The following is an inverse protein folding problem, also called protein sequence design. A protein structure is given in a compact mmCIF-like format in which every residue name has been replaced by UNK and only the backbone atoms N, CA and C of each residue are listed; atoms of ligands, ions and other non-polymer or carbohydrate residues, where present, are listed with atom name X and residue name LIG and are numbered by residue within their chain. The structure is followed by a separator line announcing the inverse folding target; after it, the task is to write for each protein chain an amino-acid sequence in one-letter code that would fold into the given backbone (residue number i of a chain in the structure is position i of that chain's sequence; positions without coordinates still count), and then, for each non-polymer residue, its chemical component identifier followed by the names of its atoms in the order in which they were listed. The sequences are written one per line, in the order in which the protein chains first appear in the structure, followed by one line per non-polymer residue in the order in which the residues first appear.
data_IF_225208898296
#
_entry.id   IF_225208898296
#
_cell.length_a   1.000
_cell.length_b   1.000
_cell.length_c   1.000
_cell.angle_alpha   90.00
_cell.angle_beta   90.00
_cell.angle_gamma   90.00
#
_symmetry.space_group_name_H-M   'P 1'
#
loop_
_entity.id
_entity.type
_entity.pdbx_description
1 polymer ?
#
# COMPACT_ATOMS: atom_id res chain seq x y z
N UNK A 1 52.53 15.42 8.98
CA UNK A 1 51.46 16.33 7.94
C UNK A 1 50.23 15.12 7.22
N UNK A 2 50.16 14.49 8.01
CA UNK A 2 48.26 13.76 6.97
C UNK A 2 47.22 14.61 7.11
N UNK A 3 46.97 15.04 6.06
CA UNK A 3 45.55 15.73 5.48
C UNK A 3 44.47 14.00 6.08
N UNK A 4 43.72 14.92 6.72
CA UNK A 4 42.41 13.84 6.76
C UNK A 4 41.48 14.28 5.52
N UNK A 5 40.91 13.54 4.53
CA UNK A 5 39.85 14.31 3.73
C UNK A 5 38.56 13.67 4.60
N UNK A 6 38.05 14.96 5.15
CA UNK A 6 36.49 14.79 5.32
C UNK A 6 35.64 14.53 4.19
N UNK A 7 35.01 13.56 3.76
CA UNK A 7 34.55 13.16 2.50
C UNK A 7 32.73 13.82 3.37
N UNK A 8 32.19 14.95 2.85
CA UNK A 8 30.24 15.29 3.31
C UNK A 8 29.61 14.28 2.88
N UNK A 9 29.08 13.48 3.85
CA UNK A 9 28.03 12.97 3.81
C UNK A 9 26.67 13.59 2.87
N UNK A 10 26.30 13.40 1.77
CA UNK A 10 25.56 14.35 1.51
C UNK A 10 24.48 13.45 1.79
N UNK A 11 23.59 13.38 2.93
CA UNK A 11 22.56 12.32 3.09
C UNK A 11 21.33 13.16 2.37
N UNK A 12 21.27 12.54 0.83
CA UNK A 12 20.17 12.08 0.14
C UNK A 12 18.85 12.04 1.00
N UNK A 13 18.00 12.91 0.72
CA UNK A 13 16.67 12.97 1.63
C UNK A 13 15.60 11.76 0.20
N UNK A 14 15.90 10.56 1.02
CA UNK A 14 15.06 9.60 0.00
C UNK A 14 13.41 9.99 0.53
N UNK A 15 12.50 10.43 -0.03
CA UNK A 15 10.93 10.44 0.08
C UNK A 15 10.99 9.45 -0.15
N UNK A 16 10.23 8.82 1.93
CA UNK A 16 9.50 7.63 1.86
C UNK A 16 8.31 7.49 1.27
N UNK A 17 8.42 7.23 -0.21
CA UNK A 17 7.07 6.88 -0.71
C UNK A 17 6.60 5.60 0.23
N UNK A 18 5.50 5.75 0.81
CA UNK A 18 5.15 4.28 1.15
C UNK A 18 5.61 2.72 0.43
N UNK A 19 6.08 2.08 1.22
CA UNK A 19 6.47 0.94 0.90
C UNK A 19 4.66 0.36 1.04
N UNK A 20 4.74 -0.57 -0.44
CA UNK A 20 4.27 -1.66 -0.95
C UNK A 20 4.25 -2.93 0.58
N UNK A 21 3.04 -2.97 0.95
CA UNK A 21 2.62 -3.99 1.62
C UNK A 21 2.77 -5.30 1.87
N UNK A 22 2.39 -5.86 0.12
CA UNK A 22 2.34 -6.64 -0.41
C UNK A 22 3.88 -7.66 -0.92
N UNK A 23 3.77 -8.68 -0.07
CA UNK A 23 5.13 -9.13 -0.45
C UNK A 23 4.94 -10.09 -2.01
N UNK A 24 6.14 -10.14 -2.33
CA UNK A 24 6.64 -10.88 -3.94
C UNK A 24 5.06 -10.28 -4.78
N UNK A 25 4.76 -9.11 -4.85
CA UNK A 25 3.90 -8.45 -6.12
C UNK A 25 3.42 -8.59 -7.00
N UNK A 26 4.33 -9.51 -7.80
CA UNK A 26 4.51 -9.94 -9.29
C UNK A 26 4.41 -11.36 -9.66
N UNK A 27 4.81 -12.17 -8.29
CA UNK A 27 4.98 -13.29 -8.26
C UNK A 27 6.21 -14.16 -8.46
N UNK A 28 7.13 -12.95 -8.78
CA UNK A 28 8.40 -13.22 -9.38
C UNK A 28 9.54 -13.93 -8.14
N UNK A 29 9.30 -13.92 -7.14
CA UNK A 29 9.76 -14.42 -5.94
C UNK A 29 9.41 -15.99 -5.79
N UNK A 30 10.26 -17.07 -6.64
CA UNK A 30 10.10 -18.02 -6.51
C UNK A 30 10.73 -19.34 -5.49
N UNK A 31 10.45 -20.32 -4.96
CA UNK A 31 10.56 -21.82 -4.31
C UNK A 31 11.44 -22.72 -5.39
N UNK A 32 10.46 -22.92 -6.57
CA UNK A 32 11.06 -23.71 -7.33
C UNK A 32 10.19 -23.04 -8.51
N UNK A 33 10.46 -23.56 -9.99
CA UNK A 33 9.29 -22.95 -11.08
C UNK A 33 8.19 -24.32 -10.95
N UNK A 34 7.28 -23.90 -11.76
CA UNK A 34 6.05 -24.15 -11.69
C UNK A 34 5.96 -25.37 -12.92
N UNK A 35 5.36 -26.67 -12.46
CA UNK A 35 5.23 -27.68 -13.54
C UNK A 35 4.30 -28.40 -13.55
N UNK A 36 3.11 -28.31 -12.66
CA UNK A 36 1.87 -28.65 -12.66
C UNK A 36 0.97 -27.44 -12.35
N UNK A 37 -0.29 -27.01 -12.42
CA UNK A 37 -1.37 -26.89 -12.12
C UNK A 37 -1.87 -26.40 -10.61
N UNK A 38 -1.98 -25.32 -9.91
CA UNK A 38 -2.28 -25.66 -8.36
C UNK A 38 -1.53 -25.45 -7.59
N UNK A 39 -0.46 -24.71 -8.05
CA UNK A 39 0.99 -24.68 -7.62
C UNK A 39 0.94 -22.85 -7.21
N UNK A 40 0.52 -22.11 -6.78
CA UNK A 40 0.28 -20.66 -6.42
C UNK A 40 1.39 -21.00 -5.13
N UNK A 41 1.43 -21.44 -4.52
CA UNK A 41 2.60 -21.45 -3.31
C UNK A 41 4.11 -21.83 -3.64
N UNK A 42 4.36 -21.82 -4.97
CA UNK A 42 5.76 -21.59 -5.20
C UNK A 42 6.12 -20.38 -5.43
N UNK A 43 5.21 -19.06 -5.24
CA UNK A 43 5.16 -18.07 -5.39
C UNK A 43 5.27 -16.92 -3.68
N UNK A 44 5.92 -17.77 -3.08
CA UNK A 44 6.08 -17.25 -1.81
C UNK A 44 5.56 -15.76 -1.03
N UNK A 45 5.11 -15.32 -0.22
CA UNK A 45 4.21 -15.91 0.38
C UNK A 45 2.57 -16.38 0.21
N UNK A 46 2.53 -16.20 -1.48
CA UNK A 46 0.95 -16.73 -1.75
C UNK A 46 0.40 -17.81 -1.34
N UNK A 47 -0.66 -18.56 -1.27
CA UNK A 47 -1.52 -19.39 -0.98
C UNK A 47 -3.04 -19.19 -1.34
N UNK A 48 -3.98 -20.44 -0.94
CA UNK A 48 -5.21 -20.28 -1.67
C UNK A 48 -5.72 -20.17 -0.18
N UNK A 49 -6.91 -19.55 -0.45
CA UNK A 49 -7.83 -19.34 0.39
C UNK A 49 -8.95 -19.93 0.52
N UNK A 50 -9.13 -20.76 -0.44
CA UNK A 50 -10.85 -21.70 -0.70
C UNK A 50 -9.93 -23.28 -1.06
N UNK A 51 -11.08 -23.99 -1.25
CA UNK A 51 -10.27 -25.21 -1.43
C UNK A 51 -10.41 -25.79 -3.34
N UNK A 52 -10.43 -25.01 -3.89
CA UNK A 52 -9.95 -24.54 -5.38
C UNK A 52 -7.99 -24.22 -5.08
N UNK A 53 -7.61 -24.45 -5.91
CA UNK A 53 -6.13 -24.15 -5.88
C UNK A 53 -5.41 -23.26 -7.24
N UNK A 54 -5.07 -21.91 -6.71
CA UNK A 54 -4.91 -21.55 -7.91
C UNK A 54 -3.47 -21.47 -8.64
N UNK A 55 -3.49 -21.26 -10.14
CA UNK A 55 -1.37 -21.92 -10.27
C UNK A 55 -1.36 -20.89 -10.66
N UNK A 56 0.11 -21.00 -11.14
CA UNK A 56 1.27 -20.28 -11.67
C UNK A 56 1.50 -20.26 -12.72
N UNK A 57 1.85 -19.21 -13.30
CA UNK A 57 2.77 -19.27 -14.58
C UNK A 57 4.12 -18.34 -14.60
N UNK A 58 5.27 -18.53 -15.53
CA UNK A 58 6.20 -17.93 -15.07
C UNK A 58 7.35 -18.30 -16.44
N UNK A 59 7.92 -17.45 -16.49
CA UNK A 59 8.70 -18.14 -17.93
C UNK A 59 9.90 -19.10 -17.53
N UNK A 60 10.41 -19.33 -16.32
CA UNK A 60 10.93 -20.68 -15.79
C UNK A 60 10.71 -22.02 -15.80
N UNK A 61 8.96 -21.87 -16.09
CA UNK A 61 8.37 -23.74 -16.15
C UNK A 61 8.90 -24.03 -17.32
N UNK A 62 9.12 -25.58 -17.79
CA UNK A 62 9.41 -25.97 -18.54
C UNK A 62 8.16 -26.71 -19.51
N UNK A 63 6.92 -26.86 -18.73
CA UNK A 63 5.71 -27.08 -19.23
C UNK A 63 5.09 -26.18 -20.56
N UNK A 64 5.04 -26.21 -21.53
CA UNK A 64 4.47 -25.47 -22.29
C UNK A 64 3.58 -24.63 -21.39
N UNK A 65 2.03 -25.22 -21.21
CA UNK A 65 0.89 -24.52 -20.82
C UNK A 65 1.13 -23.54 -19.16
N UNK A 66 2.34 -23.42 -18.90
CA UNK A 66 2.52 -22.87 -17.80
C UNK A 66 4.10 -22.12 -17.79
N UNK A 67 4.51 -21.64 -19.34
CA UNK A 67 5.19 -21.21 -20.03
C UNK A 67 4.92 -19.76 -20.16
N UNK A 68 5.31 -18.37 -19.53
CA UNK A 68 5.36 -17.32 -20.07
C UNK A 68 5.98 -16.76 -20.92
N UNK A 69 5.24 -16.18 -22.30
CA UNK A 69 4.17 -15.34 -22.71
C UNK A 69 3.03 -16.69 -23.02
N UNK A 70 3.68 -17.94 -23.08
CA UNK A 70 2.22 -18.77 -24.06
C UNK A 70 1.85 -20.21 -23.13
N UNK A 71 1.28 -19.31 -22.07
CA UNK A 71 0.70 -20.20 -21.05
C UNK A 71 -0.86 -20.48 -21.13
N UNK A 72 -1.26 -21.52 -21.35
CA UNK A 72 -2.59 -22.43 -21.09
C UNK A 72 -2.90 -23.41 -21.60
N UNK A 73 -4.01 -23.86 -21.33
CA UNK A 73 -3.91 -25.36 -22.24
C UNK A 73 -4.11 -25.54 -23.55
N UNK A 74 -3.88 -24.60 -24.35
CA UNK A 74 -3.98 -24.66 -25.73
C UNK A 74 -3.24 -23.86 -26.36
N UNK A 75 -3.54 -23.43 -28.02
CA UNK A 75 -2.07 -22.85 -28.48
C UNK A 75 -2.11 -21.40 -28.56
N UNK A 76 -3.07 -21.28 -28.47
CA UNK A 76 -3.62 -19.70 -28.80
C UNK A 76 -3.64 -18.62 -27.41
N UNK A 77 -2.99 -18.99 -26.05
CA UNK A 77 -3.15 -18.44 -25.34
C UNK A 77 -2.02 -17.44 -25.07
N UNK A 78 -2.10 -16.52 -25.16
CA UNK A 78 -0.61 -15.31 -25.34
C UNK A 78 -1.01 -14.07 -24.44
N UNK A 79 -0.11 -13.94 -23.04
CA UNK A 79 -0.48 -13.05 -22.13
C UNK A 79 1.55 -12.70 -21.91
N UNK A 80 1.44 -11.51 -22.21
CA UNK A 80 3.18 -10.80 -21.73
C UNK A 80 2.66 -10.69 -20.00
N UNK A 81 4.00 -10.98 -19.12
CA UNK A 81 3.85 -10.77 -18.23
C UNK A 81 3.09 -9.06 -17.76
N UNK A 82 3.24 -8.31 -17.04
CA UNK A 82 2.73 -6.71 -16.82
C UNK A 82 4.32 -6.35 -16.44
N UNK A 83 4.78 -7.26 -15.45
CA UNK A 83 6.18 -6.49 -15.29
C UNK A 83 6.44 -7.69 -14.74
N UNK A 84 8.24 -8.07 -14.88
CA UNK A 84 8.58 -9.17 -13.85
C UNK A 84 8.69 -10.33 -15.00
N UNK A 85 8.67 -11.80 -14.70
CA UNK A 85 8.71 -13.01 -15.28
C UNK A 85 7.12 -13.87 -15.30
N UNK A 86 6.43 -13.62 -14.33
CA UNK A 86 5.50 -14.45 -14.05
C UNK A 86 4.07 -13.83 -13.90
N UNK A 87 2.74 -14.56 -13.29
CA UNK A 87 1.92 -14.06 -12.77
C UNK A 87 0.82 -15.17 -12.23
N UNK A 88 -0.40 -15.07 -11.34
CA UNK A 88 -1.25 -15.57 -10.75
C UNK A 88 -2.23 -15.97 -11.54
N UNK A 89 -2.55 -17.27 -11.88
CA UNK A 89 -4.23 -17.96 -12.23
C UNK A 89 -4.72 -18.12 -11.47
N UNK A 90 -6.34 -17.50 -11.92
CA UNK A 90 -7.15 -17.70 -10.55
C UNK A 90 -8.67 -18.06 -11.52
N UNK A 91 -9.64 -18.98 -10.71
CA UNK A 91 -11.22 -19.44 -12.02
C UNK A 91 -11.55 -18.38 -11.19
N UNK A 92 -12.32 -17.32 -11.72
CA UNK A 92 -13.28 -15.66 -11.34
C UNK A 92 -14.96 -16.31 -11.31
N UNK A 93 -15.28 -17.52 -12.47
CA UNK A 93 -16.07 -17.92 -12.52
C UNK A 93 -16.15 -19.44 -12.94
N UNK A 94 -17.45 -20.24 -12.79
CA UNK A 94 -18.07 -21.26 -13.60
C UNK A 94 -19.31 -21.49 -13.19
N UNK A 95 -19.73 -21.92 -13.97
CA UNK A 95 -21.65 -22.64 -14.37
C UNK A 95 -21.53 -24.37 -14.29
N UNK A 96 -20.61 -24.94 -14.40
CA UNK A 96 -20.89 -26.25 -13.71
C UNK A 96 -20.75 -26.43 -12.03
N UNK A 97 -21.32 -28.32 -12.27
CA UNK A 97 -21.54 -27.81 -10.51
C UNK A 97 -20.24 -28.82 -9.79
N UNK A 98 -18.89 -28.57 -10.56
CA UNK A 98 -17.78 -29.39 -9.76
C UNK A 98 -17.28 -28.15 -9.31
N UNK A 99 -16.81 -27.59 -10.39
CA UNK A 99 -15.37 -26.31 -10.42
C UNK A 99 -15.95 -25.24 -9.08
N UNK A 100 -15.46 -24.85 -8.81
CA UNK A 100 -14.95 -23.36 -7.39
C UNK A 100 -14.57 -22.20 -8.10
N UNK A 101 -14.81 -20.88 -7.41
CA UNK A 101 -14.18 -19.96 -7.62
C UNK A 101 -13.05 -20.14 -6.58
N UNK A 102 -11.54 -19.74 -7.36
CA UNK A 102 -10.70 -20.02 -6.50
C UNK A 102 -10.09 -17.98 -6.30
N UNK A 103 -8.76 -18.69 -5.20
CA UNK A 103 -8.38 -17.26 -4.62
C UNK A 103 -7.25 -17.18 -4.03
N UNK A 104 -6.47 -16.14 -4.18
CA UNK A 104 -5.46 -16.04 -3.68
C UNK A 104 -4.81 -15.17 -2.50
N UNK A 105 -4.06 -15.85 -2.00
CA UNK A 105 -4.08 -15.12 -0.21
C UNK A 105 -2.28 -14.77 0.01
N UNK A 106 -1.98 -13.46 0.61
CA UNK A 106 -0.47 -13.08 1.15
C UNK A 106 -0.88 -12.23 2.23
N UNK A 107 0.34 -12.70 2.95
CA UNK A 107 0.09 -11.64 4.54
C UNK A 107 0.99 -10.42 4.10
N UNK A 108 0.12 -9.61 4.72
CA UNK A 108 0.87 -8.04 4.55
C UNK A 108 2.22 -8.19 5.33
N UNK A 109 3.43 -7.10 4.85
CA UNK A 109 4.25 -7.17 5.83
C UNK A 109 4.49 -6.35 7.23
N UNK A 110 3.10 -5.71 7.03
CA UNK A 110 2.36 -5.32 8.71
C UNK A 110 1.02 -4.54 8.39
N UNK A 111 0.24 -4.77 9.63
CA UNK A 111 -1.03 -4.88 10.00
C UNK A 111 -0.80 -3.19 9.62
N UNK A 112 -2.56 -2.78 8.76
CA UNK A 112 -2.89 -1.73 8.43
C UNK A 112 -3.02 -0.76 10.17
N UNK A 113 -3.19 0.35 9.79
CA UNK A 113 -2.86 1.26 10.99
C UNK A 113 -4.77 2.02 10.51
N UNK A 114 -5.25 1.45 12.37
CA UNK A 114 -6.85 2.47 12.50
C UNK A 114 -6.96 3.91 11.91
N UNK A 115 -7.72 3.91 10.73
CA UNK A 115 -8.23 5.16 10.17
C UNK A 115 -7.16 5.82 9.14
N UNK A 116 -6.08 5.21 9.00
CA UNK A 116 -5.26 5.66 7.81
C UNK A 116 -5.63 4.93 6.34
N UNK A 117 -5.25 6.10 5.54
CA UNK A 117 -5.99 5.68 4.28
C UNK A 117 -4.66 5.06 3.39
N UNK A 118 -5.30 4.13 2.54
CA UNK A 118 -4.01 3.26 1.71
C UNK A 118 -4.89 3.03 0.38
N UNK A 119 -3.58 3.35 -0.66
CA UNK A 119 -4.38 3.17 -2.05
C UNK A 119 -3.90 1.12 -2.32
N UNK A 120 -4.80 0.74 -3.15
CA UNK A 120 -5.50 -0.47 -3.54
C UNK A 120 -5.34 -0.89 -4.65
N UNK A 121 -4.32 -1.71 -5.24
CA UNK A 121 -4.32 -1.76 -6.53
C UNK A 121 -3.86 -3.31 -7.01
N UNK A 122 -4.35 -3.68 -8.27
CA UNK A 122 -4.20 -5.23 -8.59
C UNK A 122 -3.94 -5.04 -10.63
N UNK A 123 -3.75 -5.76 -11.16
CA UNK A 123 -4.18 -5.49 -12.23
C UNK A 123 -4.26 -7.05 -12.77
N UNK A 124 -5.66 -7.31 -13.92
CA UNK A 124 -5.96 -8.83 -14.39
C UNK A 124 -5.80 -8.60 -15.91
N UNK A 125 -5.97 -9.60 -16.30
CA UNK A 125 -6.03 -9.72 -17.78
C UNK A 125 -6.80 -11.16 -17.83
N UNK A 126 -8.11 -11.49 -18.80
CA UNK A 126 -8.54 -12.56 -18.96
C UNK A 126 -7.69 -13.44 -19.68
N UNK A 127 -7.82 -14.55 -18.65
CA UNK A 127 -7.95 -16.12 -19.84
C UNK A 127 -8.78 -16.17 -21.00
N UNK A 128 -8.15 -16.62 -21.84
CA UNK A 128 -8.57 -16.63 -23.54
C UNK A 128 -9.16 -18.56 -23.93
N UNK A 129 -7.87 -19.23 -22.85
CA UNK A 129 -7.61 -20.87 -23.13
C UNK A 129 -8.84 -21.54 -23.68
N UNK A 130 -9.61 -21.75 -23.41
CA UNK A 130 -11.08 -22.60 -24.33
C UNK A 130 -11.60 -22.04 -25.34
N UNK A 131 -11.56 -22.10 -26.40
CA UNK A 131 -11.27 -21.43 -27.46
C UNK A 131 -12.73 -21.52 -28.32
N UNK A 132 -13.50 -22.11 -27.84
CA UNK A 132 -14.81 -21.54 -29.10
C UNK A 132 -15.81 -20.93 -28.21
N UNK A 133 -15.77 -20.35 -27.18
CA UNK A 133 -16.54 -19.36 -26.56
C UNK A 133 -15.70 -18.48 -25.51
N UNK A 134 -16.27 -17.14 -26.27
CA UNK A 134 -15.37 -16.15 -25.48
C UNK A 134 -16.44 -15.83 -23.95
N UNK A 135 -15.72 -15.66 -22.87
CA UNK A 135 -16.40 -15.29 -21.83
C UNK A 135 -15.72 -14.40 -20.65
N UNK A 136 -16.22 -12.99 -20.58
CA UNK A 136 -15.87 -12.05 -19.92
C UNK A 136 -16.53 -12.07 -18.72
N UNK A 137 -16.20 -11.61 -17.11
CA UNK A 137 -16.49 -11.12 -16.27
C UNK A 137 -16.34 -9.68 -15.97
N UNK A 138 -16.90 -9.10 -14.75
CA UNK A 138 -17.10 -8.06 -14.20
C UNK A 138 -16.33 -8.66 -12.99
N UNK A 139 -16.58 -9.97 -12.20
CA UNK A 139 -16.51 -10.23 -11.07
C UNK A 139 -15.03 -10.52 -10.53
N UNK A 140 -14.18 -9.65 -9.97
CA UNK A 140 -12.80 -9.81 -9.49
C UNK A 140 -12.45 -7.91 -8.31
N UNK A 141 -12.00 -8.97 -6.62
CA UNK A 141 -11.76 -7.70 -6.37
C UNK A 141 -10.64 -8.35 -5.02
N UNK A 142 -10.33 -6.99 -4.37
CA UNK A 142 -9.77 -7.62 -3.30
C UNK A 142 -9.97 -7.47 -2.14
N UNK A 143 -10.11 -8.18 -0.86
CA UNK A 143 -10.67 -8.38 -0.01
C UNK A 143 -9.22 -7.92 1.54
N UNK A 144 -9.91 -7.54 2.30
CA UNK A 144 -8.56 -7.54 3.86
C UNK A 144 -9.08 -8.11 4.83
N UNK A 145 -8.38 -8.57 5.83
CA UNK A 145 -8.75 -9.37 6.44
C UNK A 145 -7.48 -9.57 7.45
N UNK A 146 -8.09 -9.49 8.92
CA UNK A 146 -7.00 -9.32 10.39
C UNK A 146 -6.07 -10.73 10.37
N UNK A 147 -7.02 -12.00 9.74
CA UNK A 147 -6.43 -12.87 10.41
C UNK A 147 -6.24 -13.89 9.09
N UNK A 148 -5.40 -14.98 9.04
CA UNK A 148 -5.80 -15.63 6.97
C UNK A 148 -6.70 -16.43 7.45
N UNK A 149 -7.13 -16.29 6.16
CA UNK A 149 -8.66 -16.82 5.79
C UNK A 149 -8.64 -18.34 5.15
N UNK A 150 -8.56 -19.17 5.47
CA UNK A 150 -9.29 -20.70 4.54
C UNK A 150 -10.92 -21.09 4.50
N UNK A 151 -11.47 -21.17 3.53
CA UNK A 151 -12.92 -21.59 3.92
C UNK A 151 -13.48 -23.00 2.16
N UNK A 152 -13.55 -23.48 3.06
CA UNK A 152 -14.17 -24.49 1.55
C UNK A 152 -15.61 -24.25 1.24
N UNK A 153 -15.77 -23.67 -0.05
CA UNK A 153 -17.32 -23.05 -0.90
C UNK A 153 -17.36 -24.33 -1.62
N UNK A 154 -18.71 -24.11 -1.94
CA UNK A 154 -19.68 -25.19 -2.71
C UNK A 154 -19.56 -24.38 -4.17
N UNK A 155 -19.61 -25.49 -5.32
CA UNK A 155 -19.91 -24.58 -6.84
C UNK A 155 -21.15 -23.44 -6.66
N UNK A 156 -21.06 -22.63 -7.13
CA UNK A 156 -22.00 -21.30 -7.42
C UNK A 156 -21.61 -20.63 -6.35
N UNK A 157 -21.00 -20.69 -5.34
CA UNK A 157 -20.78 -20.14 -3.69
C UNK A 157 -19.62 -19.67 -3.89
N UNK A 158 -19.53 -18.08 -3.24
CA UNK A 158 -18.16 -16.92 -2.95
C UNK A 158 -17.40 -17.28 -1.48
N UNK A 159 -16.68 -16.87 -1.37
CA UNK A 159 -16.30 -16.47 -0.32
C UNK A 159 -16.73 -15.21 0.52
N UNK A 160 -17.81 -15.51 1.97
CA UNK A 160 -18.20 -14.62 2.50
C UNK A 160 -17.52 -13.11 2.74
N UNK A 161 -16.60 -12.98 1.98
CA UNK A 161 -15.77 -11.28 2.62
C UNK A 161 -16.62 -10.15 1.67
N UNK A 162 -16.25 -9.11 2.41
CA UNK A 162 -16.50 -7.72 1.19
C UNK A 162 -15.15 -7.23 0.68
N UNK A 163 -15.06 -7.24 -0.64
CA UNK A 163 -13.74 -6.48 -1.47
C UNK A 163 -13.77 -5.09 -1.16
N UNK A 164 -12.56 -4.51 -0.34
CA UNK A 164 -12.23 -3.07 -0.15
C UNK A 164 -12.29 -2.15 -1.28
N UNK A 165 -12.00 -3.28 -2.93
CA UNK A 165 -11.98 -3.05 -3.97
C UNK A 165 -12.47 -3.66 -5.19
N UNK A 166 -13.13 -3.58 -5.99
CA UNK A 166 -13.76 -4.41 -6.92
C UNK A 166 -13.97 -3.99 -8.28
N UNK A 167 -13.89 -4.59 -9.48
CA UNK A 167 -14.71 -4.20 -10.61
C UNK A 167 -15.55 -4.94 -10.34
N UNK A 168 -16.67 -3.90 -11.05
CA UNK A 168 -18.54 -4.26 -10.82
C UNK A 168 -18.63 -3.50 -12.34
N UNK A 169 -19.59 -4.15 -12.91
CA UNK A 169 -20.76 -3.49 -13.65
C UNK A 169 -19.90 -3.22 -14.87
N UNK A 170 -18.71 -3.42 -15.13
CA UNK A 170 -17.98 -3.56 -16.19
C UNK A 170 -17.10 -4.79 -16.61
N UNK A 171 -17.05 -5.21 -18.06
CA UNK A 171 -16.84 -6.72 -18.44
C UNK A 171 -15.22 -6.15 -18.56
N UNK A 172 -14.35 -6.97 -18.02
CA UNK A 172 -12.58 -7.15 -18.21
C UNK A 172 -12.52 -7.67 -19.70
N UNK A 173 -12.12 -7.03 -20.65
CA UNK A 173 -12.17 -7.87 -22.07
C UNK A 173 -11.06 -7.14 -22.65
N UNK A 174 -10.00 -6.79 -21.90
CA UNK A 174 -8.91 -6.70 -22.52
C UNK A 174 -7.87 -7.69 -22.51
N UNK A 175 -7.99 -8.17 -23.73
CA UNK A 175 -6.66 -9.59 -23.53
C UNK A 175 -5.55 -9.74 -24.16
N UNK A 176 -5.18 -8.03 -24.34
CA UNK A 176 -3.51 -8.33 -25.02
C UNK A 176 -3.07 -7.46 -23.63
N UNK A 177 -3.70 -6.30 -22.84
CA UNK A 177 -2.86 -5.59 -22.04
C UNK A 177 -3.81 -6.15 -20.54
N UNK A 178 -3.16 -5.21 -19.40
CA UNK A 178 -4.05 -5.22 -18.29
C UNK A 178 -4.71 -4.27 -17.95
N UNK A 179 -5.90 -4.74 -17.70
CA UNK A 179 -6.92 -3.81 -16.67
C UNK A 179 -6.67 -3.82 -15.52
N UNK A 180 -6.57 -2.19 -15.34
CA UNK A 180 -5.91 -1.75 -13.18
C UNK A 180 -7.37 -1.92 -13.01
N UNK A 181 -7.63 -2.69 -11.78
CA UNK A 181 -8.43 -2.51 -10.72
C UNK A 181 -8.12 -1.82 -8.98
N UNK A 182 -8.21 -0.45 -9.49
CA UNK A 182 -7.96 0.12 -7.92
C UNK A 182 -8.99 0.81 -6.67
N UNK A 183 -8.54 1.09 -5.84
CA UNK A 183 -9.58 2.46 -5.03
C UNK A 183 -8.43 2.60 -3.88
N UNK A 184 -9.33 3.49 -3.33
CA UNK A 184 -9.45 4.10 -1.59
C UNK A 184 -9.62 3.31 -0.72
N UNK A 185 -9.09 2.74 0.26
CA UNK A 185 -9.57 1.94 1.57
C UNK A 185 -9.03 2.85 2.89
N UNK A 186 -10.09 2.76 3.91
CA UNK A 186 -9.53 3.77 5.49
C UNK A 186 -9.47 2.48 6.05
N UNK A 187 -8.45 2.35 6.79
CA UNK A 187 -8.32 0.97 7.25
C UNK A 187 -9.35 0.79 8.65
N UNK A 188 -9.89 -0.35 8.85
CA UNK A 188 -9.90 -0.49 10.48
C UNK A 188 -9.58 -0.19 11.52
N UNK A 189 -8.15 -0.91 11.12
CA UNK A 189 -7.03 -1.65 12.02
C UNK A 189 -6.72 -2.63 12.36
N UNK A 190 -5.27 -3.36 11.87
CA UNK A 190 -5.62 -4.89 12.28
C UNK A 190 -5.45 -5.97 10.97
N UNK A 191 -5.79 -5.42 9.83
CA UNK A 191 -5.54 -6.03 8.62
C UNK A 191 -4.47 -6.31 8.42
N UNK A 192 -4.04 -7.59 8.23
CA UNK A 192 -3.13 -8.50 7.44
C UNK A 192 -3.11 -9.85 6.44
N UNK A 193 -3.53 -9.60 6.00
CA UNK A 193 -4.31 -10.37 4.65
C UNK A 193 -4.53 -9.82 3.53
N UNK A 194 -4.02 -9.77 2.47
CA UNK A 194 -5.10 -9.33 0.93
C UNK A 194 -4.96 -10.71 0.65
N UNK A 195 -6.43 -10.90 0.27
CA UNK A 195 -7.17 -11.61 -0.51
C UNK A 195 -8.19 -11.23 -2.04
N UNK A 196 -7.34 -11.99 -3.10
CA UNK A 196 -8.05 -11.62 -4.31
C UNK A 196 -8.81 -12.66 -4.93
N UNK A 197 -9.98 -12.51 -5.72
CA UNK A 197 -11.04 -13.53 -6.52
C UNK A 197 -11.86 -12.80 -6.22
N UNK A 198 -13.35 -13.30 -6.80
CA UNK A 198 -14.59 -12.99 -7.06
C UNK A 198 -15.88 -13.33 -5.89
N UNK A 199 -16.18 -12.04 -4.86
CA UNK A 199 -16.71 -12.45 -4.07
C UNK A 199 -17.67 -12.49 -4.18
N UNK A 200 -18.27 -12.17 -5.44
CA UNK A 200 -20.07 -12.22 -5.54
C UNK A 200 -20.36 -13.93 -5.96
N UNK A 201 -21.52 -14.42 -5.81
CA UNK A 201 -22.08 -15.71 -6.18
C UNK A 201 -22.34 -15.46 -8.01
N UNK A 202 -22.71 -16.57 -8.29
CA UNK A 202 -22.85 -16.26 -9.96
C UNK A 202 -23.73 -15.25 -10.36
N UNK A 203 -25.01 -15.59 -9.50
CA UNK A 203 -26.53 -14.85 -9.72
C UNK A 203 -26.07 -13.55 -9.63
N UNK A 204 -24.85 -12.78 -8.83
CA UNK A 204 -24.66 -11.44 -9.01
C UNK A 204 -23.33 -11.13 -9.81
N UNK A 205 -23.07 -12.08 -10.46
CA UNK A 205 -21.61 -12.16 -11.20
C UNK A 205 -22.67 -11.36 -12.70
N UNK A 206 -21.77 -10.59 -13.27
CA UNK A 206 -22.12 -10.17 -14.81
C UNK A 206 -21.30 -10.80 -15.79
N UNK A 207 -21.70 -11.83 -16.52
CA UNK A 207 -21.09 -12.66 -17.49
C UNK A 207 -21.40 -12.50 -19.01
N UNK A 208 -20.81 -12.23 -19.73
CA UNK A 208 -20.98 -12.02 -21.39
C UNK A 208 -20.79 -13.47 -21.90
N UNK A 209 -21.53 -14.36 -22.24
CA UNK A 209 -21.54 -15.68 -22.76
C UNK A 209 -21.65 -15.41 -24.52
N UNK A 210 -21.11 -16.09 -25.60
CA UNK A 210 -20.84 -16.19 -26.79
C UNK A 210 -21.66 -17.43 -27.40
N UNK A 211 -21.61 -18.64 -26.36
CA UNK A 211 -22.76 -19.72 -26.50
C UNK A 211 -23.30 -20.21 -25.45
N UNK A 212 -24.19 -20.37 -25.01
CA UNK A 212 -24.67 -21.07 -23.97
C UNK A 212 -25.41 -21.98 -23.49
N UNK A 213 -24.44 -23.16 -24.62
CA UNK A 213 -24.82 -24.48 -24.78
C UNK A 213 -23.20 -25.51 -23.75
N UNK A 214 -22.55 -24.84 -23.65
CA UNK A 214 -20.68 -25.16 -22.74
C UNK A 214 -21.06 -25.02 -21.14
N UNK A 215 -20.34 -25.89 -20.46
CA UNK A 215 -19.70 -25.63 -19.47
C UNK A 215 -19.09 -23.77 -19.55
N UNK A 216 -19.00 -23.01 -19.02
CA UNK A 216 -18.45 -21.51 -18.88
C UNK A 216 -17.96 -21.40 -17.31
N UNK A 217 -16.32 -21.30 -17.91
CA UNK A 217 -15.23 -21.27 -16.84
C UNK A 217 -15.00 -19.87 -17.15
N UNK A 218 -14.50 -19.06 -16.24
CA UNK A 218 -13.58 -18.01 -16.78
C UNK A 218 -12.32 -17.72 -15.53
N UNK A 219 -11.00 -17.84 -16.36
CA UNK A 219 -10.07 -17.18 -15.53
C UNK A 219 -9.40 -15.89 -15.57
N UNK A 220 -8.78 -15.56 -14.99
CA UNK A 220 -7.82 -14.53 -14.39
C UNK A 220 -6.21 -14.49 -14.58
N UNK A 221 -5.56 -13.60 -15.06
CA UNK A 221 -4.38 -13.94 -14.73
C UNK A 221 -4.03 -12.35 -13.56
N UNK A 222 -3.79 -12.62 -12.72
CA UNK A 222 -3.25 -11.44 -11.65
C UNK A 222 -1.96 -11.08 -11.56
N UNK A 223 -1.60 -9.74 -11.63
CA UNK A 223 -0.19 -9.48 -11.53
C UNK A 223 -0.38 -8.10 -10.80
N UNK A 224 1.19 -7.84 -10.20
CA UNK A 224 1.44 -6.38 -9.37
C UNK A 224 0.30 -5.74 -8.79
N UNK A 225 0.18 -6.58 -7.82
CA UNK A 225 -0.33 -6.41 -6.60
C UNK A 225 0.04 -5.00 -5.37
N UNK A 226 -0.95 -4.54 -5.00
CA UNK A 226 0.10 -3.25 -4.37
C UNK A 226 -1.36 -3.17 -3.42
N UNK A 227 -0.34 -2.82 -2.04
CA UNK A 227 -1.63 -2.04 -0.60
C UNK A 227 -0.11 -1.11 0.08
N UNK A 228 -1.10 0.16 0.01
CA UNK A 228 0.30 1.07 0.14
C UNK A 228 -0.24 2.67 0.71
N UNK A 229 -0.21 2.30 2.38
CA UNK A 229 -0.32 3.66 2.90
C UNK A 229 0.14 5.48 2.38
N UNK A 230 -1.12 6.02 2.30
CA UNK A 230 -0.44 7.28 1.91
C UNK A 230 -0.16 8.06 2.79
N UNK A 231 0.97 8.65 2.67
CA UNK A 231 2.04 9.17 3.44
C UNK A 231 3.14 9.89 3.30
N UNK A 232 3.07 10.59 2.50
CA UNK A 232 3.82 11.08 1.35
C UNK A 232 5.04 12.25 2.81
N UNK A 233 4.17 12.57 3.24
CA UNK A 233 4.50 14.13 4.23
C UNK A 233 5.40 13.58 5.63
N UNK A 234 6.31 13.97 6.26
CA UNK A 234 6.75 13.72 7.63
C UNK A 234 5.84 14.49 8.33
N UNK A 235 5.32 14.08 9.71
CA UNK A 235 4.64 14.19 10.65
C UNK A 235 5.05 15.82 11.15
N UNK A 236 6.08 16.34 11.09
CA UNK A 236 6.64 17.52 11.39
C UNK A 236 7.85 18.35 11.04
N UNK A 237 7.82 19.59 10.60
CA UNK A 237 9.25 19.82 10.08
C UNK A 237 9.48 20.80 10.30
N UNK A 238 11.04 21.31 10.68
CA UNK A 238 11.15 22.28 11.27
C UNK A 238 11.29 23.53 9.97
N UNK A 239 11.48 24.34 10.53
CA UNK A 239 11.40 25.89 9.42
C UNK A 239 12.56 26.50 9.86
N UNK A 240 13.91 26.50 9.61
CA UNK A 240 14.71 27.32 10.12
C UNK A 240 14.69 28.66 9.21
N UNK A 241 15.62 30.19 10.47
CA UNK A 241 15.17 31.09 10.00
C UNK A 241 16.18 31.12 8.46
N UNK A 242 14.82 32.22 7.51
CA UNK A 242 15.58 32.38 6.07
C UNK A 242 15.75 31.32 4.89
N UNK A 243 15.03 30.36 5.49
CA UNK A 243 15.49 28.90 4.93
C UNK A 243 14.22 28.55 4.58
N UNK A 244 14.13 28.02 3.06
CA UNK A 244 12.80 27.22 2.58
C UNK A 244 12.75 26.05 3.18
N UNK A 245 11.62 25.30 2.87
CA UNK A 245 11.96 23.32 2.92
C UNK A 245 10.92 23.31 1.43
N UNK A 246 11.27 21.92 0.82
CA UNK A 246 10.33 21.53 -0.55
C UNK A 246 9.84 20.27 0.24
N UNK A 247 8.87 20.10 0.26
CA UNK A 247 8.11 18.83 0.78
C UNK A 247 6.87 18.04 -0.83
N UNK A 248 7.19 17.41 -1.14
CA UNK A 248 7.02 16.30 -2.51
C UNK A 248 5.89 15.41 -1.06
N UNK A 249 4.54 15.39 -2.32
CA UNK A 249 3.69 14.37 -1.99
C UNK A 249 3.53 13.83 -3.25
N UNK A 250 4.61 13.59 -4.22
CA UNK A 250 4.58 12.52 -5.48
C UNK A 250 3.54 10.98 -4.81
N UNK A 251 2.68 10.79 -5.26
CA UNK A 251 1.75 9.54 -5.69
C UNK A 251 1.70 9.68 -6.78
N UNK A 252 1.71 8.07 -7.80
CA UNK A 252 1.60 7.78 -8.83
C UNK A 252 -0.17 8.41 -9.88
N UNK A 253 0.23 8.91 -10.25
CA UNK A 253 -1.19 9.48 -11.22
C UNK A 253 -2.24 10.27 -10.48
N UNK A 254 -1.36 10.83 -9.31
CA UNK A 254 -2.75 11.57 -8.91
C UNK A 254 -2.14 13.14 -9.29
N UNK A 255 -3.77 13.68 -9.26
CA UNK A 255 -3.85 15.22 -9.00
C UNK A 255 -3.63 15.80 -7.70
N UNK A 256 -3.07 16.69 -7.74
CA UNK A 256 -2.84 17.54 -6.46
C UNK A 256 -3.51 18.88 -6.13
N UNK A 257 -4.08 19.02 -4.95
CA UNK A 257 -4.50 20.42 -4.15
C UNK A 257 -4.04 20.15 -3.05
N UNK A 258 -3.24 21.61 -2.42
CA UNK A 258 -2.85 22.12 -1.46
C UNK A 258 -3.60 22.82 -0.50
N UNK A 259 -3.94 23.42 0.48
CA UNK A 259 -4.47 23.80 1.63
C UNK A 259 -4.21 25.54 0.96
N UNK A 260 -2.74 25.20 0.74
CA UNK A 260 -2.60 26.86 -0.10
C UNK A 260 -2.39 27.38 -1.45
N UNK A 261 -3.09 26.45 -2.18
CA UNK A 261 -3.82 26.37 -3.40
C UNK A 261 -2.49 25.65 -4.85
N UNK A 262 -2.06 25.43 -4.36
CA UNK A 262 -1.11 24.89 -5.46
C UNK A 262 -1.65 23.42 -5.89
N UNK A 263 -0.90 23.11 -7.08
CA UNK A 263 -1.50 22.05 -7.50
C UNK A 263 -0.45 21.30 -8.39
N UNK A 264 0.76 21.52 -7.80
CA UNK A 264 2.14 20.36 -8.06
C UNK A 264 2.07 19.32 -7.08
N UNK A 265 2.94 18.40 -7.19
CA UNK A 265 3.01 17.21 -6.41
C UNK A 265 4.13 18.24 -5.27
N UNK A 266 5.17 19.22 -5.64
CA UNK A 266 5.60 19.54 -5.16
C UNK A 266 5.47 21.08 -4.58
N UNK A 267 5.71 21.38 -2.90
CA UNK A 267 5.31 22.65 -2.45
C UNK A 267 6.77 23.30 -2.16
N UNK A 268 6.97 24.66 -2.18
CA UNK A 268 7.97 25.34 -1.09
C UNK A 268 7.31 25.73 0.45
N UNK A 269 7.65 25.63 1.17
CA UNK A 269 7.15 25.87 2.21
C UNK A 269 8.41 26.80 2.71
N UNK A 270 7.70 28.16 3.27
CA UNK A 270 8.64 29.85 3.81
C UNK A 270 8.35 30.04 5.16
N UNK A 271 6.74 29.44 5.31
CA UNK A 271 6.26 29.76 6.83
C UNK A 271 6.11 28.92 7.41
N UNK A 272 5.62 28.95 8.81
CA UNK A 272 5.39 28.13 9.66
C UNK A 272 3.44 27.82 9.78
N UNK A 273 3.03 26.86 10.42
CA UNK A 273 1.70 26.07 9.98
C UNK A 273 1.46 24.97 9.40
N UNK A 274 -0.06 24.52 9.04
CA UNK A 274 -0.07 23.36 9.12
C UNK A 274 -0.62 22.95 7.46
N UNK A 275 -0.05 22.71 6.87
CA UNK A 275 -0.37 22.13 5.33
C UNK A 275 -0.69 21.54 4.86
N UNK A 276 -1.49 20.71 4.32
CA UNK A 276 -2.34 19.84 3.88
C UNK A 276 -2.50 19.41 2.44
N UNK A 277 -2.47 18.21 2.10
CA UNK A 277 -2.33 17.82 1.04
C UNK A 277 -3.81 16.58 0.60
N UNK A 278 -4.59 17.39 -1.14
CA UNK A 278 -5.29 15.78 -1.35
C UNK A 278 -4.67 15.33 -2.73
N UNK A 279 -4.63 13.81 -2.67
CA UNK A 279 -4.24 13.62 -3.84
C UNK A 279 -5.57 12.86 -4.17
N UNK A 280 -5.75 13.44 -5.32
CA UNK A 280 -6.89 12.83 -6.16
C UNK A 280 -6.52 11.57 -7.70
N UNK A 281 -7.44 10.67 -7.39
CA UNK A 281 -6.86 9.67 -8.70
C UNK A 281 -8.04 9.06 -8.67
N UNK A 282 -9.10 9.05 -9.93
CA UNK A 282 -9.90 8.58 -10.36
C UNK A 282 -11.36 8.85 -9.69
N UNK A 283 -11.89 7.80 -8.46
CA UNK A 283 -12.41 7.56 -7.29
C UNK A 283 -12.21 7.65 -6.48
N UNK A 284 -10.69 8.37 -5.92
CA UNK A 284 -10.02 8.34 -4.72
C UNK A 284 -9.71 9.29 -4.78
N UNK A 285 -9.60 10.10 -3.11
CA UNK A 285 -9.20 10.93 -3.05
C UNK A 285 -8.37 10.96 -1.15
N UNK A 286 -7.06 10.85 -1.22
CA UNK A 286 -6.20 10.22 0.00
C UNK A 286 -5.91 11.67 0.48
N UNK A 287 -5.51 11.75 1.77
CA UNK A 287 -5.37 12.98 2.10
C UNK A 287 -3.80 12.83 3.39
N UNK A 288 -3.20 13.74 3.57
CA UNK A 288 -1.92 13.39 4.36
C UNK A 288 -1.48 15.44 4.86
N UNK A 289 -0.85 15.05 6.26
CA UNK A 289 -0.71 16.66 6.45
C UNK A 289 0.87 16.80 7.20
N UNK A 290 0.83 17.71 7.29
CA UNK A 290 2.49 18.38 8.08
C UNK A 290 2.57 19.15 8.95
N UNK A 291 3.05 18.98 9.93
CA UNK A 291 3.11 20.69 10.71
C UNK A 291 4.53 21.05 10.62
N UNK A 292 4.15 22.45 10.31
CA UNK A 292 5.74 23.06 10.40
C UNK A 292 5.94 23.89 11.48
N UNK A 293 7.02 23.82 12.26
CA UNK A 293 7.46 24.25 13.43
C UNK A 293 8.15 25.50 13.27
N UNK A 294 8.17 26.78 13.69
CA UNK A 294 8.88 27.80 13.42
C UNK A 294 10.15 27.64 14.50
N UNK A 295 11.16 27.62 14.29
CA UNK A 295 12.26 27.43 15.18
C UNK A 295 12.54 29.46 15.52
N UNK A 296 12.09 30.26 15.12
CA UNK A 296 12.01 31.74 15.40
C UNK A 296 11.55 31.75 17.36
N UNK A 297 11.07 30.85 17.81
CA UNK A 297 10.44 30.90 18.99
C UNK A 297 11.37 30.95 20.23
N UNK A 298 12.60 31.88 20.30
CA UNK A 298 13.87 32.32 21.13
C UNK A 298 13.37 32.99 21.91
N UNK A 299 12.71 33.70 22.62
CA UNK A 299 11.97 34.57 23.57
C UNK A 299 11.06 33.55 24.51
N UNK A 300 11.09 32.83 25.62
CA UNK A 300 10.89 32.60 26.55
C UNK A 300 9.79 31.26 26.70
N UNK A 301 10.19 30.06 25.93
CA UNK A 301 9.24 28.69 26.38
C UNK A 301 9.13 28.40 27.49
N UNK A 302 9.92 29.27 28.63
CA UNK A 302 9.43 29.14 29.79
C UNK A 302 8.97 30.66 30.65
N UNK A 303 7.75 30.95 30.68
CA UNK A 303 7.83 31.84 31.49
C UNK A 303 7.56 31.54 33.19
N UNK A 304 8.31 32.96 33.78
CA UNK A 304 7.96 32.81 35.29
C UNK A 304 6.45 32.32 35.96
N UNK A 305 6.98 31.24 36.76
CA UNK A 305 5.41 30.85 37.21
C UNK A 305 5.56 30.62 38.63
N UNK A 306 4.71 29.79 39.95
CA UNK A 306 4.69 29.71 41.24
C UNK A 306 4.12 28.56 40.83
N UNK A 307 5.08 27.78 41.71
CA UNK A 307 4.57 26.13 42.25
C UNK A 307 4.11 26.10 43.55
N UNK A 308 2.85 25.48 44.12
CA UNK A 308 2.77 25.23 45.23
C UNK A 308 3.43 24.50 45.81
N UNK A 309 3.31 24.12 46.92
CA UNK A 309 3.92 23.59 47.93
C UNK A 309 3.64 22.19 47.78
N UNK A 310 4.62 21.04 47.44
CA UNK A 310 4.04 20.02 47.22
C UNK A 310 3.84 19.63 45.93
N UNK A 311 3.34 20.39 44.86
CA UNK A 311 2.88 20.36 43.79
C UNK A 311 4.17 20.57 42.24
N UNK A 312 4.22 19.30 41.89
CA UNK A 312 5.99 19.55 41.06
C UNK A 312 5.02 20.07 39.85
N UNK A 313 6.20 20.81 39.26
CA UNK A 313 5.97 21.76 37.93
C UNK A 313 6.61 20.48 36.65
N UNK A 314 5.80 20.56 35.95
CA UNK A 314 6.80 20.15 33.87
C UNK A 314 6.56 21.01 33.46
N UNK A 315 8.35 20.92 33.15
CA UNK A 315 8.83 21.99 31.75
C UNK A 315 9.05 21.23 30.94
N UNK A 316 8.42 21.22 29.69
CA UNK A 316 9.33 20.89 28.27
C UNK A 316 8.99 21.89 27.34
N UNK A 317 10.02 22.24 26.36
CA UNK A 317 10.19 23.32 25.56
C UNK A 317 9.47 22.63 24.13
N UNK A 318 8.89 23.42 23.89
CA UNK A 318 8.44 23.20 22.08
C UNK A 318 8.34 22.80 21.19
N UNK A 319 10.35 22.88 21.00
CA UNK A 319 10.80 23.03 20.13
C UNK A 319 11.35 20.94 19.86
N UNK A 320 11.46 20.09 18.70
CA UNK A 320 12.21 18.82 19.01
C UNK A 320 13.54 19.29 19.34
N UNK A 321 14.07 18.19 19.60
CA UNK A 321 15.55 18.26 19.13
C UNK A 321 16.49 17.32 20.23
N UNK A 322 17.50 17.56 20.53
CA UNK A 322 18.00 17.27 21.75
C UNK A 322 18.02 18.29 23.04
N UNK A 323 18.02 17.83 24.01
CA UNK A 323 18.04 18.64 25.08
C UNK A 323 18.87 18.29 26.31
N UNK A 324 19.96 19.65 26.58
CA UNK A 324 20.44 20.02 27.87
C UNK A 324 19.97 21.16 29.02
N UNK A 325 19.39 20.12 30.31
CA UNK A 325 18.49 21.39 31.39
C UNK A 325 20.02 21.96 32.26
N UNK A 326 19.77 22.31 32.46
CA UNK A 326 20.82 23.34 33.79
C UNK A 326 20.96 22.33 35.28
N UNK A 327 20.11 21.16 35.37
CA UNK A 327 20.19 20.33 36.52
C UNK A 327 21.18 19.35 35.89
N UNK A 328 21.67 19.41 34.44
CA UNK A 328 22.14 18.27 34.10
C UNK A 328 21.57 16.79 32.87
N UNK A 329 20.29 17.31 33.21
CA UNK A 329 18.97 16.46 32.88
C UNK A 329 19.20 16.49 31.23
N UNK A 330 18.57 15.29 30.73
CA UNK A 330 18.81 15.38 28.86
C UNK A 330 17.39 14.95 28.51
N UNK A 331 16.24 14.64 28.92
CA UNK A 331 15.15 14.39 29.06
C UNK A 331 14.13 14.97 27.56
N UNK A 332 13.54 15.14 27.12
CA UNK A 332 12.69 16.41 26.62
C UNK A 332 11.50 17.32 27.69
N UNK A 333 11.47 16.52 28.22
CA UNK A 333 10.99 17.65 29.73
C UNK A 333 11.77 17.10 31.19
N UNK A 334 11.34 18.16 31.86
CA UNK A 334 11.26 18.06 33.69
C UNK A 334 10.48 17.94 34.37
N UNK A 335 10.82 17.45 35.76
CA UNK A 335 9.87 17.97 36.77
C UNK A 335 10.66 18.64 37.75
N UNK A 336 10.46 19.74 38.72
CA UNK A 336 10.89 21.04 39.26
C UNK A 336 10.01 20.52 40.64
N UNK A 337 10.10 20.46 41.73
CA UNK A 337 9.65 20.65 43.23
C UNK A 337 10.20 22.03 43.90
N UNK A 338 10.82 22.51 43.45
CA UNK A 338 12.10 23.51 44.30
C UNK A 338 11.96 25.16 43.73
N UNK A 339 11.94 26.09 44.57
CA UNK A 339 12.18 28.11 43.35
C UNK A 339 13.46 27.72 42.79
N UNK A 340 13.78 27.93 41.73
CA UNK A 340 15.43 28.48 41.11
C UNK A 340 14.65 28.77 39.55
N UNK A 341 15.91 29.32 39.47
CA UNK A 341 16.32 29.28 37.30
C UNK A 341 16.45 28.10 36.46
N UNK A 342 16.00 27.52 35.91
CA UNK A 342 15.63 26.39 35.20
C UNK A 342 15.78 26.67 33.45
N UNK A 343 17.26 26.54 32.92
CA UNK A 343 17.51 26.58 31.41
C UNK A 343 17.46 25.19 31.21
N UNK A 344 17.22 25.40 29.61
CA UNK A 344 17.12 24.26 28.47
C UNK A 344 18.02 24.68 27.18
N UNK A 345 18.60 23.76 26.91
CA UNK A 345 19.18 24.25 25.89
C UNK A 345 18.71 23.08 24.50
N UNK A 346 18.39 23.55 24.07
CA UNK A 346 17.84 22.69 22.69
C UNK A 346 18.51 22.41 21.29
N UNK A 347 19.25 21.58 20.52
CA UNK A 347 20.08 20.90 19.49
C UNK A 347 18.89 20.69 18.60
N UNK A 348 18.91 21.12 17.68
CA UNK A 348 18.15 20.62 16.57
C UNK A 348 18.89 20.95 14.94
N UNK A 349 18.07 20.65 13.88
CA UNK A 349 18.87 20.81 12.46
C UNK A 349 18.81 22.46 12.17
N UNK A 350 18.47 23.03 12.98
CA UNK A 350 18.49 24.55 12.76
C UNK A 350 19.19 25.01 13.47
N UNK A 351 20.15 24.69 14.39
CA UNK A 351 20.99 25.32 15.12
C UNK A 351 20.87 24.96 17.11
N UNK A 352 21.99 25.39 17.98
CA UNK A 352 21.29 25.73 18.83
C UNK A 352 20.59 26.67 19.79
N UNK A 353 19.73 26.47 20.74
CA UNK A 353 18.48 27.49 21.11
C UNK A 353 18.58 27.56 22.62
#
# INVERSE_FOLDING_TARGET
MRSSLLIPFILSGWVLVGQNLVPNPGFDDLTDCPYDFGQISFAMPWVTASNEVPSLFNECASELFLHVPNAGLYIDSYQLPKSGSGYAHITAYTNDNVDVNSYIEAPLTGALTKDKEYYLEFFVSPDLTHTDVWRFTDAVGLALTDTFYYKEINPHEALPLNPMIENRGMLITDTIGWTRISGCYTAKGGEKYAIIGNFRTDAETMIELEAPSYPAVNFFYIEDVLVQAFDPLPDTILLCEGVSKTVNAGFLYAAYHWNTGETDSTISIQNPGIYTVEATMEKCVLRDTVVVLDTRYNDGFLSDTMICRDEPLWLAPPLPGSYLWSDGSQGGEITVATSGSYTVTVTNECGEF
#
